data_IF_599878536632
#
_entry.id   IF_599878536632
#
_cell.length_a   1.000
_cell.length_b   1.000
_cell.length_c   1.000
_cell.angle_alpha   90.00
_cell.angle_beta   90.00
_cell.angle_gamma   90.00
#
_symmetry.space_group_name_H-M   'P 1'
#
loop_
_entity.id
_entity.type
_entity.pdbx_description
1 polymer ?
#
# COMPACT_ATOMS: atom_id res chain seq x y z
N UNK A 1 -23.02 -12.10 -10.70
CA UNK A 1 -22.52 -11.79 -10.18
C UNK A 1 -22.01 -12.08 -10.36
N UNK A 2 -21.64 -11.86 -10.97
CA UNK A 2 -20.98 -11.58 -10.86
C UNK A 2 -20.15 -11.76 -10.50
N UNK A 3 -20.03 -12.10 -10.64
CA UNK A 3 -19.27 -11.86 -9.72
C UNK A 3 -18.20 -11.88 -9.96
N UNK A 4 -18.26 -12.32 -10.10
CA UNK A 4 -17.14 -11.98 -10.19
C UNK A 4 -16.32 -11.74 -10.19
N UNK A 5 -16.72 -11.20 -10.72
CA UNK A 5 -15.92 -11.03 -11.10
C UNK A 5 -15.05 -10.16 -10.87
N UNK A 6 -15.22 -9.69 -9.59
CA UNK A 6 -14.56 -9.80 -9.70
C UNK A 6 -13.68 -9.97 -9.23
N UNK A 7 -13.27 -9.82 -9.34
CA UNK A 7 -12.03 -10.52 -8.91
C UNK A 7 -11.18 -10.32 -8.38
N UNK A 8 -11.53 -9.20 -8.56
CA UNK A 8 -10.25 -9.07 -8.15
C UNK A 8 -10.00 -8.15 -6.90
N UNK A 9 -11.06 -7.60 -6.59
CA UNK A 9 -10.85 -7.06 -4.97
C UNK A 9 -11.21 -8.30 -4.47
N UNK A 10 -10.00 -8.73 -3.37
CA UNK A 10 -10.62 -9.53 -2.27
C UNK A 10 -10.43 -8.74 -1.19
N UNK A 11 -11.79 -9.52 -0.29
CA UNK A 11 -12.06 -8.61 0.87
C UNK A 11 -11.14 -9.12 1.81
N UNK A 12 -10.14 -10.26 1.49
CA UNK A 12 -8.99 -10.33 1.98
C UNK A 12 -7.39 -9.92 2.15
N UNK A 13 -7.69 -9.20 0.55
CA UNK A 13 -6.41 -8.68 0.29
C UNK A 13 -5.71 -7.18 1.09
N UNK A 14 -4.47 -7.50 0.77
CA UNK A 14 -3.57 -6.44 1.93
C UNK A 14 -4.22 -4.82 1.99
N UNK A 15 -4.65 -4.32 0.87
CA UNK A 15 -5.06 -2.97 1.05
C UNK A 15 -6.61 -3.08 2.41
N UNK A 16 -7.18 -4.25 2.05
CA UNK A 16 -8.05 -4.52 2.55
C UNK A 16 -8.39 -4.60 4.47
N UNK A 17 -7.52 -5.38 4.22
CA UNK A 17 -6.62 -5.89 5.79
C UNK A 17 -6.17 -4.86 6.05
N UNK A 18 -5.32 -3.88 5.92
CA UNK A 18 -4.64 -2.71 6.39
C UNK A 18 -5.57 -1.41 6.45
N UNK A 19 -6.39 -1.36 6.03
CA UNK A 19 -7.73 -0.17 5.99
C UNK A 19 -8.14 -0.29 7.38
N UNK A 20 -8.81 -2.01 7.14
CA UNK A 20 -9.46 -2.23 8.38
C UNK A 20 -8.82 -2.21 9.62
N UNK A 21 -7.74 -2.51 9.75
CA UNK A 21 -6.56 -2.59 10.79
C UNK A 21 -6.62 -0.95 11.28
N UNK A 22 -6.18 0.29 10.55
CA UNK A 22 -6.42 1.61 10.39
C UNK A 22 -7.14 1.84 11.14
N UNK A 23 -8.47 1.24 11.08
CA UNK A 23 -9.99 2.35 10.99
C UNK A 23 -10.46 1.16 12.40
N UNK A 24 -9.53 -0.05 12.57
CA UNK A 24 -9.53 -0.34 14.22
C UNK A 24 -8.82 0.53 15.60
N UNK A 25 -7.75 1.19 15.08
CA UNK A 25 -6.98 1.94 15.88
C UNK A 25 -5.83 0.88 15.91
N UNK A 26 -5.41 0.04 15.02
CA UNK A 26 -4.48 -1.24 15.88
C UNK A 26 -3.20 -0.76 15.08
N UNK A 27 -2.93 0.08 14.27
CA UNK A 27 -2.23 0.85 13.59
C UNK A 27 -1.69 2.02 14.10
N UNK A 28 -0.53 2.58 13.80
CA UNK A 28 0.28 4.22 14.88
C UNK A 28 -0.53 5.08 14.08
N UNK A 29 -0.47 6.12 14.98
CA UNK A 29 -1.44 7.58 14.06
C UNK A 29 -0.50 8.15 12.56
N UNK A 30 1.02 8.29 13.18
CA UNK A 30 1.90 8.82 12.65
C UNK A 30 2.74 7.32 11.46
N UNK A 31 1.60 6.74 10.89
CA UNK A 31 2.16 5.94 9.69
C UNK A 31 1.61 7.26 8.08
N UNK A 32 3.14 7.29 7.64
CA UNK A 32 3.13 7.82 5.87
C UNK A 32 2.54 6.87 4.69
N UNK A 33 2.48 7.25 3.66
CA UNK A 33 2.72 6.47 2.63
C UNK A 33 4.02 6.73 1.94
N UNK A 34 4.21 6.05 0.80
CA UNK A 34 6.07 6.18 -0.32
C UNK A 34 5.90 7.23 -0.26
N UNK A 35 4.41 8.25 -0.83
CA UNK A 35 5.13 9.60 -0.86
C UNK A 35 5.61 10.86 0.25
N UNK A 36 4.98 10.57 1.67
CA UNK A 36 6.03 11.10 2.92
C UNK A 36 4.45 11.75 3.39
N UNK A 37 3.20 11.07 2.76
CA UNK A 37 1.54 11.61 3.26
C UNK A 37 1.26 11.07 4.37
N UNK A 38 1.11 11.49 5.91
CA UNK A 38 0.68 10.98 6.91
C UNK A 38 -1.25 10.17 6.69
N UNK A 39 -0.98 9.39 6.68
CA UNK A 39 -2.49 8.31 7.02
C UNK A 39 -3.57 9.40 7.61
N UNK A 40 -5.01 9.17 6.89
CA UNK A 40 -5.98 9.56 8.10
C UNK A 40 -6.89 8.64 7.57
N UNK A 41 -7.98 8.84 8.73
CA UNK A 41 -8.84 8.21 8.08
C UNK A 41 -10.05 8.87 7.10
N UNK A 42 -9.81 9.95 6.38
CA UNK A 42 -10.06 10.25 5.25
C UNK A 42 -9.43 10.37 4.07
N UNK A 43 -7.86 10.13 4.12
CA UNK A 43 -7.44 10.08 3.19
C UNK A 43 -7.17 8.54 2.47
N UNK A 44 -7.63 7.86 3.47
CA UNK A 44 -6.85 6.40 2.96
C UNK A 44 -7.47 5.96 1.68
N UNK A 45 -6.29 5.31 0.87
CA UNK A 45 -6.66 4.47 -0.36
C UNK A 45 -5.96 3.63 -0.69
N UNK A 46 -6.34 3.06 -1.67
CA UNK A 46 -5.37 1.79 -2.04
C UNK A 46 -4.88 2.23 -3.56
N UNK A 47 -3.22 2.00 -3.86
CA UNK A 47 -2.66 1.68 -5.33
C UNK A 47 -1.85 0.64 -5.47
N UNK A 48 -1.98 0.50 -6.84
CA UNK A 48 -0.96 -0.53 -7.47
C UNK A 48 0.54 -0.01 -7.44
N UNK A 49 1.73 -1.10 -6.88
CA UNK A 49 2.96 -0.93 -6.57
C UNK A 49 3.22 -0.94 -8.32
N UNK A 50 3.32 -1.52 -9.19
CA UNK A 50 2.99 -1.66 -10.90
C UNK A 50 1.63 -0.90 -11.29
N UNK A 51 1.47 0.05 -11.92
CA UNK A 51 0.08 0.48 -12.26
C UNK A 51 -0.27 -0.23 -13.34
N UNK A 52 -1.08 -0.24 -13.22
CA UNK A 52 -2.08 -0.98 -14.17
C UNK A 52 -1.83 -0.78 -15.68
N UNK A 53 -1.79 0.45 -16.02
CA UNK A 53 -1.53 0.82 -17.03
C UNK A 53 -0.04 0.13 -18.25
N UNK A 54 0.72 -0.15 -16.98
CA UNK A 54 2.06 -0.98 -17.18
C UNK A 54 1.93 -2.03 -16.61
N UNK A 55 0.82 -3.32 -16.72
CA UNK A 55 0.75 -4.04 -16.49
C UNK A 55 0.50 -5.11 -14.87
N UNK A 56 0.79 -3.70 -13.88
CA UNK A 56 0.03 -4.50 -12.71
C UNK A 56 -1.22 -5.18 -12.58
N UNK A 57 -0.80 -6.07 -11.68
CA UNK A 57 -2.53 -6.70 -11.32
C UNK A 57 -2.63 -6.41 -9.87
N UNK A 58 -4.26 -6.96 -9.61
CA UNK A 58 -4.72 -6.78 -8.51
C UNK A 58 -4.41 -7.92 -7.69
N UNK A 59 -3.26 -8.39 -7.53
CA UNK A 59 -2.66 -8.86 -6.06
C UNK A 59 -2.18 -8.47 -5.14
N UNK A 60 -2.27 -9.26 -4.14
CA UNK A 60 -1.49 -8.55 -2.94
C UNK A 60 -0.60 -7.81 -3.14
N UNK A 61 0.51 -8.72 -3.65
CA UNK A 61 2.19 -8.20 -3.73
C UNK A 61 2.15 -7.04 -4.19
N UNK A 62 1.13 -6.69 -4.95
CA UNK A 62 1.17 -5.35 -5.66
C UNK A 62 0.43 -4.64 -5.50
N UNK A 63 -0.15 -4.65 -4.20
CA UNK A 63 -1.28 -3.23 -3.19
C UNK A 63 -0.37 -2.88 -2.12
N UNK A 64 -0.35 -1.46 -2.39
CA UNK A 64 0.08 -0.53 -1.43
C UNK A 64 -0.85 0.45 -0.77
N UNK A 65 -1.09 0.37 0.70
CA UNK A 65 -1.83 1.47 1.13
C UNK A 65 -1.05 2.62 1.01
N UNK A 66 -1.63 4.13 0.57
CA UNK A 66 -1.33 5.15 0.42
C UNK A 66 -2.57 6.00 0.27
N UNK A 67 -2.44 7.57 0.07
CA UNK A 67 -3.03 8.35 0.78
C UNK A 67 -3.68 8.70 -1.12
N UNK A 68 -4.81 9.12 -0.82
CA UNK A 68 -5.53 9.98 -2.34
C UNK A 68 -4.64 10.82 -2.83
N UNK A 69 -3.58 11.70 -2.03
CA UNK A 69 -2.82 13.00 -2.62
C UNK A 69 -1.94 12.21 -3.50
N UNK A 70 -1.50 10.56 -2.47
CA UNK A 70 0.13 10.34 -3.47
C UNK A 70 -0.44 9.74 -4.57
N UNK A 71 -2.05 8.89 -4.78
CA UNK A 71 -2.40 8.57 -5.82
C UNK A 71 -2.74 9.63 -6.82
N UNK A 72 -3.19 10.77 -6.88
CA UNK A 72 -3.73 11.71 -7.10
C UNK A 72 -2.37 12.48 -8.36
N UNK A 73 -1.22 12.41 -7.42
CA UNK A 73 0.33 13.10 -7.88
C UNK A 73 0.82 11.82 -8.60
N UNK A 74 0.74 10.50 -8.57
CA UNK A 74 1.62 9.96 -8.96
C UNK A 74 0.89 9.32 -10.75
N UNK A 75 -0.07 9.62 -10.34
CA UNK A 75 -0.83 8.66 -11.54
C UNK A 75 -0.15 7.55 -12.13
N UNK A 76 -0.04 7.40 -13.56
CA UNK A 76 0.80 6.04 -13.64
C UNK A 76 1.76 5.91 -13.80
N UNK A 77 2.51 6.79 -13.01
CA UNK A 77 4.21 6.84 -13.35
C UNK A 77 4.65 5.72 -12.47
N UNK A 78 5.70 5.13 -12.60
CA UNK A 78 6.74 3.92 -11.79
C UNK A 78 6.80 4.93 -10.12
N UNK A 79 7.03 3.42 -9.20
CA UNK A 79 7.28 4.05 -8.09
C UNK A 79 8.47 4.88 -8.04
N UNK A 80 9.53 4.34 -8.64
CA UNK A 80 10.51 4.39 -8.52
C UNK A 80 10.74 6.25 -9.19
N UNK A 81 10.06 6.76 -9.64
CA UNK A 81 9.88 8.42 -10.36
C UNK A 81 9.67 9.13 -9.59
N UNK A 82 8.63 8.42 -8.36
CA UNK A 82 8.19 9.60 -7.90
C UNK A 82 8.19 9.59 -6.39
N UNK A 83 8.69 8.51 -5.70
CA UNK A 83 9.44 7.93 -4.40
C UNK A 83 10.64 8.22 -4.09
N UNK A 84 11.22 9.39 -3.17
CA UNK A 84 12.70 9.75 -2.87
C UNK A 84 12.99 8.64 -1.92
N UNK A 85 14.40 8.24 -1.94
CA UNK A 85 15.21 7.33 -0.96
C UNK A 85 14.75 7.55 0.66
N UNK A 86 14.69 8.99 0.79
CA UNK A 86 14.38 9.53 2.30
C UNK A 86 13.24 9.24 2.42
N UNK A 87 11.79 8.94 1.73
CA UNK A 87 10.39 8.73 1.93
C UNK A 87 10.42 6.98 1.83
N UNK A 88 11.56 6.40 0.89
CA UNK A 88 11.00 4.75 1.43
C UNK A 88 11.29 4.30 2.24
N UNK A 89 12.70 5.19 2.57
CA UNK A 89 13.97 4.53 3.68
C UNK A 89 12.35 4.76 5.32
N UNK A 90 11.88 6.19 5.14
CA UNK A 90 11.12 6.32 6.86
C UNK A 90 10.16 5.46 6.24
N UNK A 91 9.32 4.96 5.13
CA UNK A 91 8.10 4.07 5.23
C UNK A 91 8.40 2.83 5.55
N UNK A 92 9.38 1.93 4.83
CA UNK A 92 9.87 1.12 5.04
C UNK A 92 10.21 0.94 7.26
N UNK A 93 11.22 1.55 7.47
CA UNK A 93 10.92 1.39 8.57
C UNK A 93 9.61 2.11 9.64
N UNK A 94 8.38 2.54 9.22
CA UNK A 94 7.79 2.51 10.06
C UNK A 94 6.61 1.18 9.94
N UNK A 95 6.63 0.35 8.70
CA UNK A 95 6.14 -0.92 8.70
C UNK A 95 6.73 -1.82 9.12
N UNK A 96 8.28 -1.90 9.42
CA UNK A 96 8.83 -3.71 9.67
C UNK A 96 8.92 -3.44 10.89
N UNK A 97 8.72 -2.55 11.66
CA UNK A 97 8.57 -2.18 13.20
C UNK A 97 7.34 -3.12 13.74
N UNK A 98 6.48 -2.53 12.75
CA UNK A 98 5.07 -3.19 13.14
C UNK A 98 5.09 -4.97 13.00
N UNK A 99 5.91 -5.62 12.69
CA UNK A 99 6.14 -6.95 12.75
C UNK A 99 4.59 -7.54 12.40
N UNK A 100 4.06 -8.53 13.40
CA UNK A 100 3.06 -9.08 13.05
C UNK A 100 1.48 -8.26 13.83
N UNK A 101 0.47 -7.98 13.27
CA UNK A 101 -0.82 -7.51 13.98
C UNK A 101 -1.62 -8.38 13.60
N UNK A 102 -2.58 -8.98 14.10
CA UNK A 102 -3.84 -9.85 13.67
C UNK A 102 -3.48 -10.36 12.63
N UNK A 103 -2.53 -11.40 12.79
CA UNK A 103 -2.38 -12.03 11.32
C UNK A 103 -1.58 -11.38 10.10
N UNK A 104 -1.45 -10.46 10.26
CA UNK A 104 -0.83 -9.39 9.08
C UNK A 104 0.48 -9.44 8.80
N UNK A 105 1.01 -9.98 7.87
CA UNK A 105 3.21 -9.80 8.29
C UNK A 105 3.45 -8.65 7.92
N UNK A 106 3.70 -7.55 8.10
CA UNK A 106 4.28 -6.48 7.86
C UNK A 106 5.62 -6.60 6.72
N UNK A 107 6.65 -7.59 7.51
CA UNK A 107 8.03 -7.76 6.79
C UNK A 107 7.68 -8.00 5.86
N UNK A 108 6.74 -9.00 5.86
CA UNK A 108 6.38 -9.98 4.22
C UNK A 108 6.06 -9.12 3.29
N UNK A 109 5.08 -7.86 3.69
CA UNK A 109 4.39 -7.04 2.84
C UNK A 109 5.01 -6.10 2.14
N UNK A 110 6.27 -5.32 3.09
CA UNK A 110 7.41 -4.79 2.94
C UNK A 110 8.35 -5.28 1.79
N UNK A 111 8.86 -6.44 1.99
CA UNK A 111 9.73 -6.98 1.08
C UNK A 111 8.98 -7.50 -0.30
N UNK A 112 7.63 -7.42 -0.24
CA UNK A 112 7.23 -7.30 -1.87
C UNK A 112 6.84 -6.39 -2.33
N UNK A 113 6.37 -5.31 -1.78
CA UNK A 113 6.86 -4.01 -1.81
C UNK A 113 7.86 -3.47 -2.41
N UNK A 114 9.05 -4.00 -2.34
CA UNK A 114 10.54 -4.10 -2.46
C UNK A 114 10.49 -4.37 -3.84
N UNK A 115 10.20 -6.23 -3.85
CA UNK A 115 10.68 -6.51 -5.50
C UNK A 115 10.26 -5.63 -6.51
N UNK A 116 8.58 -5.15 -6.02
CA UNK A 116 8.11 -4.45 -7.28
C UNK A 116 8.86 -2.64 -7.36
N UNK A 117 9.95 -2.41 -6.66
CA UNK A 117 9.93 -1.01 -6.30
C UNK A 117 10.26 -0.33 -7.30
N UNK A 118 11.47 -1.29 -8.45
CA UNK A 118 11.98 -0.91 -9.36
C UNK A 118 11.68 -0.98 -10.82
N UNK A 119 10.23 -1.53 -10.60
CA UNK A 119 9.38 -1.86 -12.07
C UNK A 119 8.55 -0.15 -12.60
#
# INVERSE_FOLDING_TARGET
MRIGQTDNISFNGYNFKLKKLYRQGKLPKDLIDMGGNRLTQKNLSGDHGIPRSLGGKNTDSNMILATKQFNNMRGARPLKEVVTIENLTKWANQYLKLGTIDGFDFVKYVQDIFKIFGK
#
